data_IF_294284300643
#
_entry.id   IF_294284300643
#
_cell.length_a   1.000
_cell.length_b   1.000
_cell.length_c   1.000
_cell.angle_alpha   90.00
_cell.angle_beta   90.00
_cell.angle_gamma   90.00
#
_symmetry.space_group_name_H-M   'P 1'
#
loop_
_entity.id
_entity.type
_entity.pdbx_description
1 polymer ?
#
# COMPACT_ATOMS: atom_id res chain seq x y z
N UNK A 1 6.97 28.10 -8.74
CA UNK A 1 5.96 28.07 -7.79
C UNK A 1 6.35 27.36 -6.50
N UNK A 2 5.91 27.81 -5.02
CA UNK A 2 5.90 27.20 -4.14
C UNK A 2 5.04 26.45 -3.39
N UNK A 3 5.60 25.22 -2.69
CA UNK A 3 4.55 23.89 -2.59
C UNK A 3 3.00 24.01 -3.44
N UNK A 4 1.82 23.63 -2.33
CA UNK A 4 1.42 23.33 -0.71
C UNK A 4 0.94 21.60 -0.79
N UNK A 5 1.23 21.03 0.47
CA UNK A 5 0.98 19.86 0.82
C UNK A 5 -0.64 19.53 0.52
N UNK A 6 -0.58 18.28 0.25
CA UNK A 6 -2.03 17.70 -0.72
C UNK A 6 -2.69 17.27 0.35
N UNK A 7 -4.43 17.78 1.24
CA UNK A 7 -4.91 16.83 2.05
C UNK A 7 -5.90 16.02 1.33
N UNK A 8 -6.17 14.71 1.22
CA UNK A 8 -7.11 14.13 1.07
C UNK A 8 -8.08 13.14 2.05
N UNK A 9 -9.27 13.25 1.53
CA UNK A 9 -10.62 11.98 2.05
C UNK A 9 -9.49 10.57 2.28
N UNK A 10 -10.13 9.86 2.43
CA UNK A 10 -9.96 8.45 2.81
C UNK A 10 -10.70 7.58 1.38
N UNK A 11 -11.92 9.11 0.86
CA UNK A 11 -12.22 8.49 -0.79
C UNK A 11 -11.08 8.37 -1.52
N UNK A 12 -10.08 9.27 -1.32
CA UNK A 12 -9.17 9.96 -2.66
C UNK A 12 -9.80 11.36 -3.46
N UNK A 13 -10.68 12.26 -2.40
CA UNK A 13 -10.99 13.20 -2.61
C UNK A 13 -10.34 14.48 -2.38
N UNK A 14 -9.38 15.04 -3.25
CA UNK A 14 -8.56 16.14 -2.71
C UNK A 14 -9.60 17.32 -1.95
N UNK A 15 -8.96 17.84 -0.39
CA UNK A 15 -9.88 18.73 0.43
C UNK A 15 -9.30 20.15 -0.08
N UNK A 16 -8.10 20.17 -0.18
CA UNK A 16 -7.30 21.17 -0.07
C UNK A 16 -6.09 21.13 0.45
N UNK A 17 -5.43 22.13 0.41
CA UNK A 17 -3.68 22.46 0.47
C UNK A 17 -3.58 23.12 2.07
N UNK A 18 -1.83 22.59 2.12
CA UNK A 18 -0.94 23.53 3.72
C UNK A 18 -0.08 24.21 3.04
N UNK A 19 0.65 24.90 3.89
CA UNK A 19 1.89 26.06 3.84
C UNK A 19 3.17 25.00 3.13
N UNK A 20 3.05 24.12 3.51
CA UNK A 20 4.59 23.33 3.13
C UNK A 20 5.26 22.78 2.04
N UNK A 21 4.86 23.21 1.13
CA UNK A 21 4.23 21.92 0.15
C UNK A 21 4.81 21.14 -1.18
N UNK A 22 3.86 21.27 -2.13
CA UNK A 22 3.94 20.14 -3.59
C UNK A 22 5.15 19.79 -3.10
N UNK A 23 5.74 18.76 -2.22
CA UNK A 23 7.18 18.21 -2.36
C UNK A 23 6.38 16.43 -2.56
N UNK A 24 5.34 16.46 -3.18
CA UNK A 24 4.39 14.98 -3.43
C UNK A 24 3.88 14.96 -2.38
N UNK A 25 3.70 15.11 -0.98
CA UNK A 25 3.13 14.78 -0.37
C UNK A 25 1.81 14.51 0.25
N UNK A 26 1.27 13.58 0.47
CA UNK A 26 -0.17 13.54 0.41
C UNK A 26 -0.18 13.00 2.05
N UNK A 27 -1.74 13.67 2.74
CA UNK A 27 -1.61 13.64 3.85
C UNK A 27 -3.18 12.97 4.01
N UNK A 28 -3.29 11.74 4.48
CA UNK A 28 -5.52 11.37 4.71
C UNK A 28 -5.82 12.01 6.23
N UNK A 29 -6.80 12.41 5.59
CA UNK A 29 -8.14 13.07 7.13
C UNK A 29 -9.35 12.46 6.89
N UNK A 30 -9.37 11.78 7.74
CA UNK A 30 -11.11 11.03 8.05
C UNK A 30 -12.09 12.19 9.12
N UNK A 31 -11.61 12.93 10.29
CA UNK A 31 -11.97 13.64 10.88
C UNK A 31 -12.72 15.23 10.56
N UNK A 32 -14.48 14.65 10.60
CA UNK A 32 -14.93 15.64 9.45
C UNK A 32 -15.07 16.87 9.85
N UNK A 33 -14.74 17.38 11.36
CA UNK A 33 -13.69 18.62 11.83
C UNK A 33 -12.92 19.06 10.75
N UNK A 34 -12.13 18.31 10.75
CA UNK A 34 -10.82 18.53 10.40
C UNK A 34 -11.07 18.67 8.17
N UNK A 35 -11.58 18.00 8.09
CA UNK A 35 -12.31 18.12 6.56
C UNK A 35 -13.39 19.19 6.03
N UNK A 36 -13.61 19.90 7.18
CA UNK A 36 -14.75 21.34 7.27
C UNK A 36 -13.80 22.05 7.37
N UNK A 37 -12.52 22.39 8.32
CA UNK A 37 -12.42 23.48 8.20
C UNK A 37 -11.22 23.40 6.75
N UNK A 38 -10.36 22.43 6.13
CA UNK A 38 -9.87 22.73 5.06
C UNK A 38 -10.48 22.76 3.79
N UNK A 39 -11.61 22.59 3.64
CA UNK A 39 -12.95 22.89 2.68
C UNK A 39 -13.37 24.55 2.57
N UNK A 40 -13.40 24.37 3.76
CA UNK A 40 -13.59 26.44 4.08
C UNK A 40 -12.57 26.69 3.75
N UNK A 41 -11.46 26.73 3.83
CA UNK A 41 -9.99 27.83 3.87
C UNK A 41 -9.64 27.41 2.21
N UNK A 42 -10.29 25.99 1.52
CA UNK A 42 -10.23 25.94 -0.20
C UNK A 42 -11.06 26.91 -0.16
N UNK A 43 -12.08 26.69 -0.30
CA UNK A 43 -13.21 27.61 -0.75
C UNK A 43 -13.15 28.75 -1.00
N UNK A 44 -12.44 29.72 0.25
CA UNK A 44 -12.24 31.07 0.64
C UNK A 44 -10.75 31.30 -0.36
N UNK A 45 -10.36 30.28 -0.83
CA UNK A 45 -8.76 30.89 -1.29
C UNK A 45 -8.03 31.07 -0.51
N UNK A 46 -7.41 30.35 0.48
CA UNK A 46 -6.70 29.74 1.16
C UNK A 46 -5.93 28.55 1.62
N UNK A 47 -4.94 28.36 2.05
CA UNK A 47 -4.35 27.24 2.67
C UNK A 47 -4.82 27.16 4.18
N UNK A 48 -4.84 25.91 4.47
CA UNK A 48 -5.23 25.33 5.81
C UNK A 48 -3.78 25.14 6.50
N UNK A 49 -3.65 25.75 7.87
CA UNK A 49 -2.18 26.00 8.05
C UNK A 49 -2.33 24.66 8.71
N UNK A 50 -0.95 23.74 8.64
CA UNK A 50 -0.44 22.03 9.35
C UNK A 50 -0.76 21.73 10.91
N UNK A 51 -0.84 22.62 11.43
CA UNK A 51 -1.32 22.58 13.15
C UNK A 51 -2.20 22.88 13.44
N UNK A 52 -3.39 23.05 12.51
CA UNK A 52 -4.79 23.28 12.90
C UNK A 52 -5.75 22.30 12.61
N UNK A 53 -5.09 21.03 12.07
CA UNK A 53 -5.61 19.77 11.16
C UNK A 53 -5.20 18.21 11.66
N UNK A 54 -5.55 17.27 12.02
CA UNK A 54 -4.81 16.07 11.93
C UNK A 54 -5.03 15.13 10.94
N UNK A 55 -4.04 15.08 10.74
CA UNK A 55 -4.12 13.62 9.73
C UNK A 55 -3.49 12.47 10.06
N UNK A 56 -4.60 11.59 9.68
CA UNK A 56 -4.72 9.84 9.91
C UNK A 56 -3.25 9.25 9.88
N UNK A 57 -2.81 9.41 8.61
CA UNK A 57 -1.26 9.44 8.31
C UNK A 57 -0.84 9.88 7.00
N UNK A 58 0.42 9.93 6.49
CA UNK A 58 0.88 10.98 5.68
C UNK A 58 2.09 10.23 4.77
N UNK A 59 2.56 10.22 3.70
CA UNK A 59 3.01 9.54 1.95
C UNK A 59 3.24 10.14 1.54
N UNK A 60 3.57 10.28 0.55
CA UNK A 60 4.28 10.86 -0.94
C UNK A 60 3.19 9.60 -2.50
N UNK A 61 3.37 11.16 -3.21
CA UNK A 61 2.73 9.93 -4.79
C UNK A 61 3.29 9.28 -4.89
N UNK A 62 5.01 9.31 -4.91
CA UNK A 62 6.01 8.35 -5.34
C UNK A 62 5.53 7.13 -4.46
N UNK A 63 5.20 6.92 -3.45
CA UNK A 63 4.76 5.50 -2.44
C UNK A 63 3.59 4.99 -2.90
N UNK A 64 2.64 5.74 -3.46
CA UNK A 64 1.74 5.40 -3.76
C UNK A 64 1.33 5.22 -5.39
N UNK A 65 2.12 5.77 -6.39
CA UNK A 65 2.87 5.29 -7.60
C UNK A 65 3.20 4.09 -7.55
N UNK A 66 4.58 3.97 -6.75
CA UNK A 66 5.75 2.27 -6.81
C UNK A 66 4.29 1.34 -6.77
N UNK A 67 3.79 1.50 -5.28
CA UNK A 67 2.51 0.63 -4.59
C UNK A 67 1.69 0.63 -5.85
N UNK A 68 1.32 0.86 -6.76
CA UNK A 68 0.44 0.58 -7.83
C UNK A 68 1.26 0.16 -8.85
N UNK A 69 2.83 0.25 -9.37
CA UNK A 69 3.58 -0.29 -10.30
C UNK A 69 3.94 -1.81 -9.72
N UNK A 70 4.03 -2.07 -8.18
CA UNK A 70 4.39 -3.37 -7.54
C UNK A 70 3.24 -4.12 -7.61
N UNK A 71 1.64 -3.76 -7.47
CA UNK A 71 0.99 -4.63 -7.61
C UNK A 71 0.99 -4.96 -9.45
N UNK A 72 0.81 -3.79 -10.10
CA UNK A 72 0.78 -4.06 -11.29
C UNK A 72 2.21 -5.64 -12.13
N UNK A 73 2.99 -5.12 -11.45
CA UNK A 73 4.42 -6.13 -11.50
C UNK A 73 4.04 -7.38 -11.21
N UNK A 74 3.16 -8.01 -10.15
CA UNK A 74 2.29 -8.66 -9.41
C UNK A 74 1.51 -9.60 -10.47
N UNK A 75 0.29 -8.74 -10.90
CA UNK A 75 -0.31 -8.94 -12.17
C UNK A 75 0.14 -9.87 -12.89
N UNK A 76 1.64 -9.02 -13.50
CA UNK A 76 2.00 -9.32 -14.69
C UNK A 76 3.07 -10.24 -14.71
N UNK A 77 3.05 -10.84 -13.30
CA UNK A 77 4.18 -12.44 -12.82
C UNK A 77 3.20 -13.18 -13.41
N UNK A 78 2.26 -13.27 -13.20
CA UNK A 78 1.38 -14.63 -12.97
C UNK A 78 0.24 -14.54 -11.43
N UNK A 79 0.62 -13.46 -11.03
CA UNK A 79 -0.08 -13.19 -9.56
C UNK A 79 0.24 -14.22 -8.11
N UNK A 80 1.18 -14.96 -8.28
CA UNK A 80 2.24 -15.64 -7.44
C UNK A 80 3.39 -15.64 -7.03
N UNK A 81 4.44 -14.32 -7.78
CA UNK A 81 5.55 -14.31 -6.72
C UNK A 81 5.05 -13.12 -6.33
N UNK A 82 5.74 -12.63 -4.82
CA UNK A 82 6.09 -10.98 -4.45
C UNK A 82 6.99 -10.21 -5.52
N UNK A 83 6.58 -9.06 -5.85
CA UNK A 83 7.14 -8.19 -6.24
C UNK A 83 7.54 -6.96 -5.13
N UNK A 84 8.99 -6.57 -4.60
CA UNK A 84 9.30 -5.40 -4.13
C UNK A 84 9.99 -4.48 -4.30
N UNK A 85 9.54 -3.19 -3.71
CA UNK A 85 10.19 -1.63 -3.90
C UNK A 85 10.29 -1.26 -2.75
N UNK A 86 11.68 -0.63 -2.10
CA UNK A 86 12.12 0.77 -1.67
C UNK A 86 11.84 2.11 -2.20
N UNK A 87 11.06 2.91 -1.41
CA UNK A 87 11.14 4.18 -1.65
C UNK A 87 11.79 5.13 -0.43
N UNK A 88 12.92 5.97 -1.01
CA UNK A 88 13.90 6.29 0.04
C UNK A 88 13.54 7.21 0.18
N UNK A 89 13.51 7.74 1.52
CA UNK A 89 13.23 9.71 2.40
C UNK A 89 13.24 10.53 1.48
N UNK A 90 14.04 10.82 0.20
CA UNK A 90 14.48 11.46 -0.93
C UNK A 90 13.34 11.13 -2.45
N UNK A 91 12.84 10.04 -2.20
CA UNK A 91 11.68 9.66 -2.98
C UNK A 91 12.33 8.96 -4.62
N UNK A 92 13.82 8.36 -4.66
CA UNK A 92 14.69 7.49 -4.98
C UNK A 92 13.92 6.21 -4.80
N UNK A 93 13.61 5.67 -5.82
CA UNK A 93 12.90 4.31 -5.78
C UNK A 93 13.64 3.09 -5.86
N UNK A 94 13.63 2.14 -5.45
CA UNK A 94 14.92 1.17 -5.63
C UNK A 94 13.75 -0.08 -6.00
N UNK A 95 13.86 -1.31 -7.03
CA UNK A 95 13.10 -2.29 -7.38
C UNK A 95 13.97 -3.54 -6.80
N UNK A 96 13.31 -4.38 -5.44
CA UNK A 96 13.96 -5.78 -5.98
C UNK A 96 13.71 -6.64 -7.07
N UNK A 97 14.30 -8.04 -6.73
CA UNK A 97 14.43 -9.38 -7.62
C UNK A 97 12.89 -9.42 -7.65
N UNK A 98 12.14 -10.16 -8.33
CA UNK A 98 10.57 -11.16 -8.39
C UNK A 98 11.20 -12.34 -7.75
N UNK A 99 10.29 -12.16 -6.13
CA UNK A 99 10.32 -13.36 -5.51
C UNK A 99 10.46 -14.99 -6.55
N UNK A 100 10.52 -16.05 -5.73
CA UNK A 100 10.84 -17.34 -6.16
C UNK A 100 9.53 -18.37 -6.70
N UNK A 101 9.44 -18.91 -7.47
CA UNK A 101 7.78 -19.92 -7.62
C UNK A 101 7.80 -20.76 -6.56
N UNK A 102 9.00 -20.83 -5.75
CA UNK A 102 8.49 -21.50 -4.77
C UNK A 102 7.96 -20.84 -3.39
N UNK A 103 7.14 -21.68 -2.77
CA UNK A 103 6.31 -21.56 -1.61
C UNK A 103 7.38 -22.48 -0.10
N UNK A 104 7.72 -21.44 0.72
CA UNK A 104 8.00 -22.23 2.25
C UNK A 104 6.60 -22.02 2.92
N UNK A 105 7.04 -23.20 3.83
CA UNK A 105 5.70 -23.35 4.86
C UNK A 105 6.98 -23.26 6.68
N UNK A 106 6.09 -21.90 6.82
CA UNK A 106 6.97 -21.07 8.35
C UNK A 106 6.02 -21.81 9.13
N UNK A 107 6.02 -21.93 9.46
CA UNK A 107 5.31 -22.34 10.97
C UNK A 107 3.56 -23.02 11.03
N UNK A 108 3.04 -23.43 9.93
CA UNK A 108 2.11 -23.62 9.31
C UNK A 108 1.64 -22.65 8.07
N UNK A 109 1.94 -21.44 8.29
CA UNK A 109 1.83 -20.38 6.64
C UNK A 109 2.77 -20.90 5.92
N UNK A 110 2.01 -20.78 4.43
CA UNK A 110 2.32 -20.98 3.22
C UNK A 110 2.87 -19.56 2.62
N UNK A 111 3.86 -19.41 2.57
CA UNK A 111 4.40 -18.32 2.16
C UNK A 111 5.31 -18.04 1.17
N UNK A 112 4.64 -17.09 -0.04
CA UNK A 112 6.19 -16.64 -1.24
C UNK A 112 7.27 -15.92 -0.56
N UNK A 113 8.34 -15.73 -0.80
CA UNK A 113 9.43 -15.10 -0.27
C UNK A 113 10.10 -14.22 -1.74
N UNK A 114 9.90 -12.93 -1.44
CA UNK A 114 11.09 -11.70 -2.32
C UNK A 114 11.96 -11.76 -1.62
N UNK A 115 13.28 -11.19 -2.14
CA UNK A 115 14.10 -10.09 -1.40
C UNK A 115 13.81 -8.42 -1.27
N UNK A 116 13.53 -7.56 -0.05
CA UNK A 116 13.41 -6.56 0.03
C UNK A 116 14.80 -5.94 -0.27
N UNK A 117 15.34 -4.91 -0.86
CA UNK A 117 16.09 -4.15 -1.09
C UNK A 117 15.93 -3.29 0.54
N UNK A 118 17.05 -3.28 0.73
CA UNK A 118 17.53 -2.51 2.07
C UNK A 118 18.13 -0.82 1.57
N UNK A 119 17.96 0.45 1.49
CA UNK A 119 18.60 1.62 1.10
C UNK A 119 19.39 1.93 2.79
N UNK A 120 20.20 2.17 2.88
CA UNK A 120 20.76 3.34 3.95
C UNK A 120 20.00 4.03 4.26
N UNK A 121 20.06 4.52 5.81
CA UNK A 121 19.48 6.17 6.08
C UNK A 121 18.04 5.38 6.94
N UNK A 122 17.62 6.58 7.82
CA UNK A 122 16.06 6.44 7.82
C UNK A 122 15.04 7.56 6.93
N UNK A 123 13.78 7.20 7.18
CA UNK A 123 12.70 7.95 6.50
C UNK A 123 12.45 7.27 5.33
N UNK A 124 12.71 6.03 5.19
CA UNK A 124 12.97 4.77 3.86
C UNK A 124 11.02 4.15 4.67
N UNK A 125 10.63 3.67 3.09
CA UNK A 125 9.21 3.00 3.09
C UNK A 125 9.65 1.91 2.13
N UNK A 126 9.52 0.89 3.07
CA UNK A 126 9.07 -0.92 1.96
C UNK A 126 7.39 -0.72 1.32
N UNK A 127 7.62 -1.12 0.17
CA UNK A 127 6.48 -1.76 -0.29
C UNK A 127 6.62 -3.20 -1.49
N UNK A 128 6.18 -4.11 -0.42
CA UNK A 128 5.88 -5.65 -1.32
C UNK A 128 4.27 -5.26 -1.60
N UNK A 129 4.15 -6.93 -2.30
CA UNK A 129 2.83 -7.27 -2.69
C UNK A 129 3.07 -8.17 -1.98
N UNK A 130 1.50 -8.87 -1.64
CA UNK A 130 1.22 -10.33 -1.31
C UNK A 130 0.99 -11.26 -2.42
N UNK A 131 1.04 -12.64 -2.92
CA UNK A 131 0.57 -13.71 -4.03
C UNK A 131 -0.95 -13.18 -4.25
N UNK A 132 -1.03 -12.74 -5.20
CA UNK A 132 -2.73 -12.78 -5.47
C UNK A 132 -3.34 -14.15 -5.85
N UNK A 133 -2.87 -15.20 -6.16
CA UNK A 133 -3.60 -16.56 -6.73
C UNK A 133 -3.45 -17.44 -5.24
N UNK A 134 -4.62 -18.04 -5.26
CA UNK A 134 -4.69 -18.92 -4.56
C UNK A 134 -3.58 -20.26 -4.79
N UNK A 135 -3.90 -20.96 -3.78
CA UNK A 135 -2.90 -21.88 -3.90
C UNK A 135 -3.54 -22.97 -2.82
N UNK A 136 -2.81 -23.85 -2.74
CA UNK A 136 -3.28 -25.28 -1.82
C UNK A 136 -2.60 -24.85 -0.43
N UNK A 137 -2.78 -25.82 0.43
CA UNK A 137 -1.97 -26.10 1.71
C UNK A 137 -1.73 -26.81 2.14
N UNK A 138 -0.68 -27.59 2.95
CA UNK A 138 -0.93 -29.00 2.64
C UNK A 138 -1.91 -29.91 3.02
N UNK A 139 -2.68 -30.06 3.53
CA UNK A 139 -4.22 -30.53 3.49
C UNK A 139 -5.07 -30.47 2.23
N UNK A 140 -4.05 -29.99 1.38
CA UNK A 140 -5.06 -29.43 0.10
C UNK A 140 -6.53 -28.46 0.14
N UNK A 141 -6.27 -27.40 1.20
CA UNK A 141 -7.70 -26.17 1.43
C UNK A 141 -6.76 -25.66 0.74
N UNK A 142 -7.72 -24.52 0.04
CA UNK A 142 -7.80 -23.02 -0.64
C UNK A 142 -7.16 -22.27 0.25
N UNK A 143 -5.65 -21.70 -0.09
CA UNK A 143 -4.79 -20.55 1.12
C UNK A 143 -4.88 -19.04 -0.17
N UNK A 144 -4.85 -17.92 0.72
CA UNK A 144 -4.26 -16.58 -0.11
C UNK A 144 -3.66 -16.05 0.89
N UNK A 145 -3.22 -15.11 0.17
CA UNK A 145 -2.98 -13.77 0.99
C UNK A 145 -3.24 -12.73 0.99
N UNK A 146 -3.37 -11.72 2.44
CA UNK A 146 -3.99 -10.25 2.16
C UNK A 146 -3.09 -9.53 2.89
N UNK A 147 -3.06 -8.34 2.07
CA UNK A 147 -2.41 -7.43 2.69
C UNK A 147 -3.07 -6.55 3.98
N UNK A 148 -4.11 -7.13 4.35
CA UNK A 148 -4.73 -7.31 5.96
C UNK A 148 -3.29 -7.78 6.66
N UNK A 149 -2.58 -8.72 6.07
CA UNK A 149 -2.31 -9.77 7.55
C UNK A 149 -0.97 -9.68 7.09
N UNK A 150 0.30 -8.88 7.27
CA UNK A 150 1.73 -8.69 7.26
C UNK A 150 1.95 -10.59 7.41
N UNK A 151 2.63 -11.22 6.66
CA UNK A 151 3.51 -12.41 6.72
C UNK A 151 4.50 -12.63 7.94
N UNK A 152 4.45 -14.09 8.20
CA UNK A 152 5.35 -13.83 9.48
C UNK A 152 7.09 -13.56 9.35
N UNK A 153 7.56 -13.10 8.47
CA UNK A 153 8.63 -12.48 7.85
C UNK A 153 9.14 -11.16 7.77
N UNK A 154 7.49 -10.97 7.49
CA UNK A 154 7.64 -9.30 7.50
C UNK A 154 7.77 -8.31 8.13
N UNK A 155 7.72 -8.65 9.40
CA UNK A 155 7.79 -7.79 10.70
C UNK A 155 9.66 -7.90 11.35
N UNK A 156 9.58 -8.98 11.10
CA UNK A 156 11.52 -9.44 11.58
C UNK A 156 11.89 -8.86 10.52
N UNK A 157 12.01 -9.29 9.10
CA UNK A 157 12.79 -9.35 8.31
C UNK A 157 12.86 -7.86 7.40
N UNK A 158 11.85 -7.16 7.05
CA UNK A 158 11.35 -5.90 6.27
C UNK A 158 11.19 -4.76 7.16
N UNK A 159 10.04 -5.14 7.98
CA UNK A 159 9.42 -3.35 8.91
C UNK A 159 9.96 -3.26 9.71
N UNK A 160 10.80 -3.68 10.54
CA UNK A 160 12.02 -3.39 11.62
C UNK A 160 13.09 -2.19 11.26
N UNK A 161 13.08 -2.60 9.60
CA UNK A 161 14.37 -1.81 8.94
C UNK A 161 13.71 -0.65 7.75
N UNK A 162 12.81 -0.29 8.13
CA UNK A 162 11.98 0.94 7.67
C UNK A 162 10.80 1.97 8.19
N UNK A 163 10.77 2.99 8.12
CA UNK A 163 9.58 4.02 9.05
C UNK A 163 8.61 3.71 8.56
N UNK A 164 8.24 3.41 7.34
CA UNK A 164 6.87 3.04 6.63
C UNK A 164 6.44 1.40 5.77
N UNK A 165 5.95 1.08 6.05
CA UNK A 165 5.70 -0.03 5.67
C UNK A 165 4.60 -0.27 4.56
N UNK A 166 3.92 -1.43 3.51
CA UNK A 166 3.38 -1.15 2.10
C UNK A 166 3.01 -2.24 1.56
N UNK A 167 1.88 -2.73 2.82
CA UNK A 167 1.99 -4.18 1.53
C UNK A 167 0.46 -4.22 0.62
N UNK A 168 1.00 -4.25 -0.80
CA UNK A 168 0.51 -3.65 -1.94
C UNK A 168 -0.73 -5.59 -2.09
N UNK A 169 -2.01 -5.66 -2.14
CA UNK A 169 -3.05 -7.10 -2.90
C UNK A 169 -3.91 -6.98 -2.11
N UNK A 170 -4.87 -8.08 -1.94
CA UNK A 170 -5.82 -8.61 -1.68
C UNK A 170 -6.24 -7.80 -0.22
N UNK A 171 -7.63 -6.92 -0.35
CA UNK A 171 -8.15 -6.26 0.53
C UNK A 171 -9.34 -6.84 1.40
N UNK A 172 -10.06 -8.01 0.60
CA UNK A 172 -11.05 -8.67 1.01
C UNK A 172 -10.70 -10.10 0.74
N UNK A 173 -11.33 -11.34 1.48
CA UNK A 173 -11.16 -12.81 0.84
C UNK A 173 -11.80 -12.68 -0.76
N UNK A 174 -10.56 -12.99 -1.65
CA UNK A 174 -10.83 -13.53 -2.87
C UNK A 174 -12.20 -14.23 -3.10
N UNK A 175 -13.20 -13.97 -4.38
CA UNK A 175 -14.27 -14.89 -4.30
C UNK A 175 -13.97 -15.54 -5.43
N UNK A 176 -13.60 -17.10 -5.41
CA UNK A 176 -13.95 -18.28 -6.42
C UNK A 176 -14.84 -18.40 -6.98
N UNK A 177 -14.52 -18.60 -8.43
CA UNK A 177 -15.64 -19.36 -9.12
C UNK A 177 -14.97 -20.24 -9.61
N UNK A 178 -16.16 -21.42 -10.72
CA UNK A 178 -15.68 -22.64 -10.97
C UNK A 178 -16.20 -22.59 -12.39
N UNK A 179 -15.02 -22.81 -13.47
CA UNK A 179 -15.95 -22.80 -14.91
C UNK A 179 -16.41 -24.14 -15.44
N UNK A 180 -17.09 -23.97 -16.27
CA UNK A 180 -17.85 -25.13 -17.36
C UNK A 180 -17.15 -26.44 -17.29
N UNK A 181 -15.93 -26.52 -16.87
CA UNK A 181 -14.89 -27.66 -17.15
C UNK A 181 -13.98 -28.01 -15.81
N UNK A 182 -14.46 -26.84 -14.70
CA UNK A 182 -13.89 -27.29 -13.18
C UNK A 182 -13.14 -26.62 -12.53
N UNK A 183 -12.60 -25.84 -13.46
CA UNK A 183 -11.33 -24.83 -12.73
C UNK A 183 -11.91 -23.59 -12.01
N UNK A 184 -10.90 -23.90 -11.18
CA UNK A 184 -10.73 -22.87 -10.05
C UNK A 184 -10.59 -21.21 -10.69
N UNK A 185 -11.54 -20.35 -10.36
CA UNK A 185 -10.99 -19.31 -11.18
C UNK A 185 -11.13 -18.10 -9.59
N UNK A 186 -10.85 -16.60 -9.47
CA UNK A 186 -11.16 -15.75 -8.99
C UNK A 186 -11.91 -14.44 -9.41
N UNK A 187 -13.28 -14.57 -9.19
CA UNK A 187 -13.92 -13.43 -9.79
C UNK A 187 -14.15 -12.46 -9.02
N UNK A 188 -13.53 -12.25 -7.68
CA UNK A 188 -13.40 -10.61 -7.51
C UNK A 188 -12.83 -10.67 -6.16
N UNK A 189 -11.49 -9.62 -6.22
CA UNK A 189 -10.93 -9.75 -5.07
C UNK A 189 -10.30 -8.01 -5.05
N UNK A 190 -10.57 -6.78 -4.11
CA UNK A 190 -10.76 -5.68 -3.91
C UNK A 190 -9.01 -5.42 -3.39
N UNK A 191 -8.25 -5.20 -4.73
CA UNK A 191 -7.20 -4.52 -4.33
C UNK A 191 -6.75 -3.31 -4.06
N UNK A 192 -5.69 -3.20 -3.05
CA UNK A 192 -5.61 -1.96 -2.60
C UNK A 192 -3.57 -2.16 -1.82
N UNK A 193 -3.71 -1.36 -0.83
CA UNK A 193 -2.56 -0.94 0.05
C UNK A 193 -2.88 -0.75 1.23
N UNK A 194 -2.08 -1.56 2.12
CA UNK A 194 -2.61 -1.63 3.66
C UNK A 194 -0.90 -1.08 4.18
N UNK A 195 -1.06 -0.05 5.07
CA UNK A 195 0.20 1.11 5.69
C UNK A 195 0.35 0.30 7.28
N UNK A 196 1.72 -0.52 7.75
CA UNK A 196 1.94 -0.44 9.21
C UNK A 196 3.33 0.40 9.33
N UNK A 197 3.33 0.59 10.65
CA UNK A 197 4.46 0.69 11.22
C UNK A 197 5.53 0.05 11.67
N UNK A 198 6.57 0.17 11.86
CA UNK A 198 7.61 -0.76 11.94
C UNK A 198 7.41 -2.01 13.03
N UNK A 199 6.43 -2.39 14.07
CA UNK A 199 6.09 -3.07 14.62
C UNK A 199 5.14 -3.65 14.28
N UNK A 200 4.56 -3.57 12.61
CA UNK A 200 3.44 -4.25 11.80
C UNK A 200 2.11 -3.74 12.38
N UNK A 201 1.59 -2.76 13.22
CA UNK A 201 0.67 -2.64 13.29
C UNK A 201 -0.16 -1.80 12.52
N UNK A 202 -1.64 -1.79 11.80
CA UNK A 202 -1.95 -1.31 10.30
C UNK A 202 -2.21 0.16 10.79
N UNK A 203 -1.55 1.30 10.13
CA UNK A 203 -2.38 2.27 10.46
C UNK A 203 -3.41 2.90 9.58
N UNK A 204 -3.47 2.57 7.92
CA UNK A 204 -4.40 2.62 7.29
C UNK A 204 -4.60 1.73 6.38
N UNK A 205 -5.38 1.55 5.65
CA UNK A 205 -5.97 0.96 4.51
C UNK A 205 -6.98 1.97 3.46
N UNK A 206 -6.58 1.81 2.02
CA UNK A 206 -7.08 2.16 0.96
C UNK A 206 -7.12 1.27 -0.64
N UNK A 207 -8.31 1.60 -1.08
CA UNK A 207 -7.97 0.73 -2.87
C UNK A 207 -7.14 1.47 -3.76
N UNK A 208 -7.23 0.46 -4.95
CA UNK A 208 -6.20 0.69 -5.50
C UNK A 208 -6.76 2.31 -6.53
N UNK A 209 -8.40 2.30 -6.55
CA UNK A 209 -9.11 3.05 -7.27
C UNK A 209 -9.08 4.54 -6.25
N UNK A 210 -8.73 4.42 -4.88
CA UNK A 210 -8.55 5.79 -4.07
C UNK A 210 -6.78 6.02 -4.70
N UNK A 211 -5.92 5.35 -4.71
CA UNK A 211 -4.50 5.63 -5.06
C UNK A 211 -4.54 6.65 -6.27
N UNK A 212 -5.50 5.93 -7.37
CA UNK A 212 -5.57 6.48 -8.85
C UNK A 212 -5.72 7.61 -8.86
N UNK A 213 -6.80 7.48 -8.03
CA UNK A 213 -7.29 9.14 -7.86
C UNK A 213 -6.85 10.13 -7.49
N UNK A 214 -5.89 9.79 -6.08
CA UNK A 214 -4.42 11.24 -6.35
C UNK A 214 -4.32 11.01 -7.06
N UNK A 215 -3.34 10.34 -8.25
CA UNK A 215 -2.77 10.68 -9.03
C UNK A 215 -2.85 11.33 -10.36
N UNK A 216 -4.29 11.26 -10.35
CA UNK A 216 -5.12 12.71 -10.95
C UNK A 216 -4.69 13.96 -11.25
N UNK A 217 -3.95 14.59 -12.26
CA UNK A 217 -4.01 15.92 -12.30
C UNK A 217 -5.22 16.68 -11.82
#
# INVERSE_FOLDING_TARGET
>A
MIPFDQYYGLDGTLLGEDENGINGKVKFVSKQEDIDKIKANTKAGRFTHSSLVQSDYSTTKTVLEEGLNVLKRTVTNGGFKEESSAVTSLGKIIRGESGSNKYENVGGEIIASGEMPIPPGEGNTSIHSHPLGIIKDQDGNDTYSSAQRPGPLDRVNVFSKFDNNLIMGHLSVPKLGIDDIGNTYIIQADHGAVFYDKAGNRILQIGTEVMRKIMKP
#
